data_IF_492049223655
#
_entry.id   IF_492049223655
#
_cell.length_a   1.000
_cell.length_b   1.000
_cell.length_c   1.000
_cell.angle_alpha   90.00
_cell.angle_beta   90.00
_cell.angle_gamma   90.00
#
_symmetry.space_group_name_H-M   'P 1'
#
loop_
_entity.id
_entity.type
_entity.pdbx_description
1 polymer ?
#
# COMPACT_ATOMS: atom_id res chain seq x y z
N UNK A 1 0.40 -8.77 4.95
CA UNK A 1 -0.95 -8.67 5.84
C UNK A 1 -0.10 -8.96 7.05
N UNK A 2 -0.24 -7.71 8.08
CA UNK A 2 0.43 -7.71 9.32
C UNK A 2 -0.63 -7.65 10.83
N UNK A 3 -1.82 -8.08 10.46
CA UNK A 3 -3.13 -8.36 10.87
C UNK A 3 -3.94 -9.02 11.07
N UNK A 4 -4.56 -9.50 11.73
CA UNK A 4 -5.72 -10.89 11.46
C UNK A 4 -6.29 -10.52 10.70
N UNK A 5 -7.30 -11.41 9.71
CA UNK A 5 -7.93 -11.64 9.01
C UNK A 5 -9.40 -11.01 9.47
N UNK A 6 -10.05 -10.04 8.11
CA UNK A 6 -11.38 -9.49 8.82
C UNK A 6 -11.61 -7.79 9.43
N UNK A 7 -10.15 -7.79 9.50
CA UNK A 7 -9.94 -6.25 10.20
C UNK A 7 -9.80 -5.57 8.92
N UNK A 8 -9.49 -3.77 9.24
CA UNK A 8 -9.75 -2.80 8.10
C UNK A 8 -8.91 -2.74 6.85
N UNK A 9 -7.36 -3.84 7.51
CA UNK A 9 -6.21 -3.76 6.09
C UNK A 9 -6.64 -5.15 5.10
N UNK A 10 -7.43 -6.00 6.04
CA UNK A 10 -7.53 -7.58 5.19
C UNK A 10 -8.70 -7.22 4.40
N UNK A 11 -9.93 -6.60 4.82
CA UNK A 11 -11.03 -5.39 4.23
C UNK A 11 -10.46 -5.05 2.82
N UNK A 12 -10.05 -3.76 2.92
CA UNK A 12 -9.17 -3.16 1.76
C UNK A 12 -8.14 -4.18 1.09
N UNK A 13 -7.10 -4.73 1.29
CA UNK A 13 -6.48 -5.95 0.90
C UNK A 13 -7.52 -6.71 -0.07
N UNK A 14 -8.38 -7.02 0.65
CA UNK A 14 -9.72 -7.84 -0.70
C UNK A 14 -10.14 -7.21 -1.59
N UNK A 15 -10.36 -6.08 -1.21
CA UNK A 15 -10.88 -5.09 -2.62
C UNK A 15 -10.42 -4.78 -3.74
N UNK A 16 -9.11 -4.59 -3.28
CA UNK A 16 -8.38 -3.99 -4.37
C UNK A 16 -6.95 -5.53 -5.07
N UNK A 17 -6.64 -6.34 -4.33
CA UNK A 17 -6.28 -7.70 -4.65
C UNK A 17 -6.77 -8.08 -5.94
N UNK A 18 -7.74 -8.75 -6.30
CA UNK A 18 -8.29 -9.23 -7.45
C UNK A 18 -7.63 -8.36 -8.62
N UNK A 19 -8.32 -6.97 -8.60
CA UNK A 19 -7.85 -5.96 -9.80
C UNK A 19 -6.31 -5.45 -9.83
N UNK A 20 -5.48 -5.90 -8.36
CA UNK A 20 -4.15 -6.00 -9.22
C UNK A 20 -3.73 -6.94 -9.42
N UNK A 21 -4.52 -8.48 -9.36
CA UNK A 21 -3.74 -9.70 -10.01
C UNK A 21 -4.07 -9.35 -11.42
N UNK A 22 -4.84 -9.22 -11.72
CA UNK A 22 -5.34 -9.42 -13.90
C UNK A 22 -4.62 -8.32 -14.06
N UNK A 23 -4.17 -6.99 -13.19
CA UNK A 23 -3.51 -5.93 -13.81
C UNK A 23 -2.02 -6.24 -14.24
N UNK A 24 -1.55 -7.33 -12.87
CA UNK A 24 -0.02 -7.97 -12.78
C UNK A 24 0.07 -9.24 -13.46
N UNK A 25 -1.13 -9.72 -14.38
CA UNK A 25 -1.23 -11.30 -15.13
C UNK A 25 -0.74 -12.51 -14.20
N UNK A 26 -0.71 -12.44 -12.66
CA UNK A 26 -0.19 -12.94 -11.69
C UNK A 26 -1.00 -12.73 -10.58
N UNK A 27 -1.05 -13.86 -10.00
CA UNK A 27 -2.22 -14.21 -8.63
C UNK A 27 -1.25 -13.33 -7.43
N UNK A 28 -1.96 -12.62 -6.57
CA UNK A 28 -1.88 -12.13 -5.38
C UNK A 28 -2.41 -12.94 -4.55
N UNK A 29 -1.40 -13.58 -3.49
CA UNK A 29 -1.85 -14.03 -2.44
C UNK A 29 -2.12 -13.45 -0.87
N UNK A 30 -3.07 -13.15 -0.22
CA UNK A 30 -3.31 -12.08 0.55
C UNK A 30 -2.78 -12.99 2.01
N UNK A 31 -1.70 -13.13 2.46
CA UNK A 31 -1.38 -14.09 3.37
C UNK A 31 -1.49 -13.24 4.91
N UNK A 32 -2.60 -13.55 5.61
CA UNK A 32 -2.14 -12.88 7.33
C UNK A 32 -1.84 -13.30 8.11
N UNK A 33 -0.60 -12.44 8.96
CA UNK A 33 0.20 -12.36 9.58
C UNK A 33 0.51 -11.59 10.98
N UNK A 34 -0.68 -11.74 11.26
CA UNK A 34 -0.80 -11.20 12.92
C UNK A 34 0.10 -11.42 13.48
N UNK A 35 0.21 -10.69 15.31
CA UNK A 35 0.67 -10.58 16.31
C UNK A 35 1.39 -9.18 16.81
N UNK A 36 2.03 -9.38 17.83
CA UNK A 36 2.43 -8.46 18.88
C UNK A 36 2.77 -6.90 17.76
N UNK A 37 1.35 -6.58 17.97
CA UNK A 37 1.63 -5.12 17.10
C UNK A 37 1.46 -4.83 16.18
N UNK A 38 1.65 -5.49 15.02
CA UNK A 38 1.85 -5.71 13.84
C UNK A 38 3.38 -6.17 13.64
N UNK A 39 4.34 -6.22 14.40
CA UNK A 39 5.65 -6.66 14.41
C UNK A 39 5.86 -7.86 13.70
N UNK A 40 5.41 -9.29 14.01
CA UNK A 40 5.62 -10.48 13.25
C UNK A 40 5.50 -10.39 12.11
N UNK A 41 4.15 -9.65 11.36
CA UNK A 41 4.45 -10.18 10.09
C UNK A 41 5.25 -8.93 9.13
N UNK A 42 5.37 -7.54 9.58
CA UNK A 42 5.97 -6.27 9.09
C UNK A 42 7.91 -7.11 9.29
N UNK A 43 8.06 -7.83 10.51
CA UNK A 43 9.47 -8.58 10.17
C UNK A 43 9.60 -9.53 8.93
N UNK A 44 8.58 -10.38 8.77
CA UNK A 44 8.66 -11.34 7.82
C UNK A 44 9.02 -10.58 6.57
N UNK A 45 7.47 -9.63 6.10
CA UNK A 45 7.99 -8.77 5.24
C UNK A 45 9.74 -8.43 4.88
N UNK A 46 9.95 -7.71 5.58
CA UNK A 46 11.51 -7.16 6.03
C UNK A 46 12.25 -7.98 5.43
N UNK A 47 12.46 -8.75 5.95
CA UNK A 47 13.23 -10.46 5.12
C UNK A 47 13.20 -11.06 4.26
N UNK A 48 12.01 -10.94 3.61
CA UNK A 48 11.86 -11.38 2.13
C UNK A 48 12.58 -10.89 1.41
N UNK A 49 12.95 -11.39 0.28
CA UNK A 49 13.77 -10.98 -0.93
C UNK A 49 13.09 -9.68 -1.28
N UNK A 50 13.78 -8.50 -1.95
CA UNK A 50 13.75 -7.73 -2.38
C UNK A 50 13.16 -7.68 -4.29
N UNK A 51 12.70 -8.89 -4.48
CA UNK A 51 12.48 -8.57 -6.00
C UNK A 51 10.75 -8.54 -6.14
N UNK A 52 9.68 -7.68 -5.42
CA UNK A 52 9.00 -7.46 -6.04
C UNK A 52 7.67 -8.12 -5.76
N UNK A 53 8.32 -9.20 -5.50
CA UNK A 53 6.72 -10.22 -4.94
C UNK A 53 5.72 -10.27 -3.93
N UNK A 54 6.60 -9.63 -3.06
CA UNK A 54 6.13 -9.49 -1.06
C UNK A 54 5.65 -7.65 -0.96
N UNK A 55 4.36 -7.62 -1.30
CA UNK A 55 3.50 -6.29 -0.86
C UNK A 55 3.37 -6.34 0.61
N UNK A 56 3.59 -5.38 1.47
CA UNK A 56 3.15 -4.89 2.67
C UNK A 56 2.08 -3.78 3.04
N UNK A 57 0.74 -4.21 3.24
CA UNK A 57 0.34 -3.06 3.77
C UNK A 57 0.26 -2.76 5.58
N UNK A 58 0.33 -1.50 5.76
CA UNK A 58 0.67 -1.35 7.01
C UNK A 58 -0.64 -0.21 7.22
N UNK A 59 -0.59 -0.24 8.90
CA UNK A 59 -1.70 1.05 9.65
C UNK A 59 -0.89 2.00 10.22
N UNK A 60 -1.60 2.29 11.23
CA UNK A 60 -0.57 3.29 12.23
C UNK A 60 0.09 2.78 13.21
N UNK A 61 -0.17 1.59 13.34
CA UNK A 61 0.87 0.72 14.06
C UNK A 61 2.16 0.60 13.77
N UNK A 62 2.47 0.66 12.40
CA UNK A 62 4.05 0.41 12.00
C UNK A 62 5.04 2.04 12.01
N UNK A 63 4.18 2.80 12.14
CA UNK A 63 4.47 4.01 12.94
C UNK A 63 4.53 4.87 14.28
N UNK A 64 3.84 4.03 14.91
CA UNK A 64 3.98 4.05 16.42
C UNK A 64 5.12 3.11 17.20
N UNK A 65 4.73 1.73 16.34
CA UNK A 65 6.25 0.83 16.59
C UNK A 65 7.10 1.49 17.22
N UNK A 66 8.12 1.95 16.05
CA UNK A 66 9.63 2.76 16.65
C UNK A 66 9.96 3.12 17.92
N UNK A 67 8.64 4.34 18.37
CA UNK A 67 8.34 5.17 19.53
C UNK A 67 8.22 4.27 20.67
N UNK A 68 7.72 3.05 20.50
CA UNK A 68 7.50 2.27 21.36
C UNK A 68 8.11 1.08 22.12
N UNK A 69 8.36 0.65 21.06
CA UNK A 69 9.60 -0.68 21.07
C UNK A 69 11.00 -0.17 21.51
N UNK A 70 11.27 -0.92 22.71
CA UNK A 70 12.90 -0.96 23.01
C UNK A 70 13.45 -0.81 21.88
N UNK A 71 13.51 -2.02 21.15
CA UNK A 71 14.02 -2.33 19.77
C UNK A 71 13.23 -3.14 18.81
N UNK A 72 13.16 -2.52 17.70
CA UNK A 72 12.41 -3.91 16.34
C UNK A 72 13.34 -4.58 15.89
N UNK A 73 12.58 -5.61 15.18
CA UNK A 73 13.43 -6.69 14.30
C UNK A 73 13.53 -5.83 12.98
N UNK A 74 13.59 -4.18 12.52
CA UNK A 74 13.62 -3.72 11.43
C UNK A 74 13.72 -2.61 11.66
N UNK A 75 13.93 -2.01 10.26
CA UNK A 75 13.98 -0.57 10.32
C UNK A 75 12.72 0.01 9.34
N UNK A 76 11.52 0.75 10.43
CA UNK A 76 10.30 1.21 9.53
C UNK A 76 10.43 2.11 8.55
N UNK A 77 12.06 2.65 8.27
CA UNK A 77 11.94 3.73 7.35
C UNK A 77 13.02 3.29 5.80
N UNK A 78 14.14 2.44 6.36
CA UNK A 78 14.65 1.97 5.57
C UNK A 78 14.63 0.92 5.06
N UNK A 79 13.69 -0.33 5.17
CA UNK A 79 13.12 -1.44 4.73
C UNK A 79 12.69 -1.60 4.34
N UNK A 80 11.62 -0.31 4.04
CA UNK A 80 10.63 -0.81 3.13
C UNK A 80 10.46 0.78 1.90
N UNK A 81 9.91 0.25 1.00
CA UNK A 81 9.25 1.24 -0.39
C UNK A 81 7.94 2.01 0.10
N UNK A 82 7.50 2.72 0.31
CA UNK A 82 6.29 3.30 0.13
C UNK A 82 5.62 3.21 -1.30
N UNK A 83 4.37 2.55 -1.74
CA UNK A 83 4.01 2.39 -3.00
C UNK A 83 2.54 3.13 -2.91
N UNK A 84 1.71 3.07 -2.03
CA UNK A 84 0.16 3.85 -2.19
C UNK A 84 -0.37 4.12 -1.05
N UNK A 85 -1.39 5.01 -0.65
CA UNK A 85 -1.79 5.46 0.62
C UNK A 85 -3.32 5.33 0.30
N UNK A 86 -3.65 4.18 1.31
CA UNK A 86 -5.44 3.99 1.12
C UNK A 86 -6.10 4.43 2.92
N UNK A 87 -7.20 4.82 2.55
CA UNK A 87 -7.98 5.33 3.79
C UNK A 87 -9.87 4.66 3.82
N UNK A 88 -10.44 4.90 5.07
CA UNK A 88 -11.74 4.41 4.59
C UNK A 88 -12.49 5.48 3.85
N UNK A 89 -13.38 4.75 2.73
CA UNK A 89 -14.42 5.61 2.03
C UNK A 89 -15.14 6.55 2.34
N UNK A 90 -15.23 6.62 3.36
CA UNK A 90 -16.41 7.80 4.13
C UNK A 90 -15.04 9.07 5.11
N UNK A 91 -13.85 8.56 4.88
CA UNK A 91 -13.17 9.94 4.93
C UNK A 91 -13.63 11.22 4.97
N UNK A 92 -13.97 12.29 5.62
CA UNK A 92 -14.06 13.51 5.48
C UNK A 92 -13.09 14.54 4.79
N UNK A 93 -13.39 15.36 3.77
CA UNK A 93 -12.75 15.80 2.86
C UNK A 93 -11.61 16.73 3.82
N UNK A 94 -12.08 16.86 4.58
CA UNK A 94 -10.64 18.05 5.35
C UNK A 94 -9.71 16.76 6.08
N UNK A 95 -10.03 15.50 6.52
CA UNK A 95 -9.15 14.53 6.69
C UNK A 95 -7.98 14.20 5.64
N UNK A 96 -8.71 14.17 4.20
CA UNK A 96 -8.20 13.32 3.38
C UNK A 96 -7.20 14.75 2.90
N UNK A 97 -7.37 15.82 2.63
CA UNK A 97 -6.82 17.42 2.13
C UNK A 97 -5.28 17.55 3.20
N UNK A 98 -5.61 16.83 4.69
CA UNK A 98 -4.84 17.41 5.42
C UNK A 98 -3.73 16.26 5.31
N UNK A 99 -4.06 15.06 5.00
CA UNK A 99 -3.25 13.80 4.83
C UNK A 99 -2.37 13.84 3.22
N UNK A 100 -2.96 14.29 2.54
CA UNK A 100 -2.49 14.44 1.55
C UNK A 100 -1.26 15.89 1.68
N UNK A 101 -1.70 17.13 2.02
CA UNK A 101 -0.62 17.99 2.68
C UNK A 101 0.45 17.80 3.21
N UNK A 102 0.48 16.58 4.06
CA UNK A 102 1.58 16.06 4.40
C UNK A 102 2.73 14.94 3.36
N UNK A 103 1.65 14.47 2.76
CA UNK A 103 2.27 13.73 1.67
C UNK A 103 2.89 14.35 0.93
N UNK A 104 2.39 15.54 0.04
CA UNK A 104 3.09 16.72 -0.66
C UNK A 104 3.99 17.08 -0.31
N UNK A 105 4.03 17.26 1.72
CA UNK A 105 5.32 18.02 1.78
C UNK A 105 6.31 17.62 1.86
N UNK A 106 6.02 15.70 2.23
CA UNK A 106 7.10 15.04 2.19
C UNK A 106 7.77 14.67 0.96
N UNK A 107 7.18 14.79 -0.45
CA UNK A 107 7.21 14.48 -1.68
C UNK A 107 8.19 16.00 -2.44
N UNK A 108 8.40 17.03 -1.81
CA UNK A 108 8.91 17.91 -2.08
C UNK A 108 10.14 18.13 -0.89
N UNK A 109 10.38 17.38 -0.62
CA UNK A 109 11.84 17.00 0.06
C UNK A 109 13.14 16.43 -0.51
N UNK A 110 13.84 17.22 -1.06
CA UNK A 110 14.77 16.34 -2.13
C UNK A 110 15.55 15.51 -1.62
N UNK A 111 15.52 15.11 -0.22
CA UNK A 111 16.08 13.54 -0.03
C UNK A 111 15.53 12.49 0.30
N UNK A 112 13.90 12.89 0.31
CA UNK A 112 12.56 11.95 0.09
C UNK A 112 12.59 11.62 -1.24
N UNK A 113 12.96 12.21 -2.28
CA UNK A 113 12.46 12.00 -3.34
C UNK A 113 13.59 11.22 -3.87
N UNK A 114 14.91 11.45 -3.94
CA UNK A 114 16.16 10.65 -4.40
C UNK A 114 15.81 9.70 -3.81
N UNK A 115 15.44 9.12 -2.28
CA UNK A 115 15.49 8.22 -1.68
C UNK A 115 14.40 6.86 -2.40
N UNK A 116 13.16 7.74 -2.36
CA UNK A 116 12.15 6.79 -3.39
C UNK A 116 12.57 6.55 -5.05
N UNK A 117 13.64 7.45 -5.54
CA UNK A 117 14.14 6.90 -6.83
C UNK A 117 15.11 5.85 -6.73
N UNK A 118 16.08 6.05 -5.88
CA UNK A 118 17.09 4.88 -5.62
C UNK A 118 16.55 3.74 -5.52
N UNK A 119 15.08 3.94 -4.62
CA UNK A 119 14.46 2.33 -4.69
C UNK A 119 13.60 1.87 -5.48
N UNK A 120 13.97 2.55 -7.25
CA UNK A 120 13.08 2.10 -8.36
C UNK A 120 11.95 2.68 -7.94
N UNK A 121 11.20 4.08 -7.65
CA UNK A 121 10.18 4.60 -7.35
C UNK A 121 9.81 5.72 -8.01
N UNK A 122 8.78 5.96 -9.06
CA UNK A 122 8.96 7.33 -9.49
C UNK A 122 7.51 7.88 -8.59
N UNK A 123 8.40 9.15 -8.04
CA UNK A 123 7.52 9.96 -6.87
C UNK A 123 6.13 10.61 -7.65
N UNK A 124 4.99 10.32 -7.71
CA UNK A 124 3.92 10.52 -8.45
C UNK A 124 3.07 11.26 -7.17
N UNK A 125 3.02 12.68 -7.07
CA UNK A 125 2.87 13.73 -6.36
C UNK A 125 1.24 14.30 -6.05
N UNK A 126 0.29 13.09 -7.19
CA UNK A 126 -0.80 13.19 -7.25
C UNK A 126 -1.88 13.97 -6.11
N UNK A 127 -3.13 14.63 -6.77
CA UNK A 127 -3.95 15.12 -5.70
C UNK A 127 -4.91 14.13 -5.31
N UNK A 128 -5.89 14.04 -4.48
CA UNK A 128 -6.68 13.03 -4.25
C UNK A 128 -8.05 12.35 -5.10
N UNK A 129 -7.84 13.77 -5.44
CA UNK A 129 -9.20 13.23 -7.16
C UNK A 129 -8.33 12.93 -8.49
N UNK A 130 -6.91 13.05 -8.77
CA UNK A 130 -6.66 12.58 -9.50
C UNK A 130 -5.66 11.19 -9.65
N UNK A 131 -5.57 11.10 -8.06
CA UNK A 131 -5.48 9.31 -7.62
C UNK A 131 -6.78 8.45 -7.53
N UNK A 132 -7.77 9.42 -7.48
CA UNK A 132 -9.08 8.17 -7.48
C UNK A 132 -9.58 8.40 -9.05
N UNK A 133 -9.44 9.55 -9.73
CA UNK A 133 -9.74 9.23 -11.28
C UNK A 133 -8.54 8.28 -11.76
N UNK A 134 -7.35 8.40 -11.28
CA UNK A 134 -6.51 7.45 -11.88
C UNK A 134 -6.86 6.01 -11.70
N UNK A 135 -7.47 5.70 -10.90
CA UNK A 135 -8.46 4.20 -9.76
C UNK A 135 -9.01 4.31 -10.87
N UNK A 136 -10.32 4.90 -10.89
CA UNK A 136 -11.45 4.97 -11.70
C UNK A 136 -11.23 4.28 -13.39
N UNK A 137 -10.73 5.16 -13.73
CA UNK A 137 -10.08 5.00 -15.35
C UNK A 137 -8.93 3.55 -15.61
N UNK A 138 -8.22 3.53 -14.39
CA UNK A 138 -7.80 2.03 -14.54
C UNK A 138 -8.43 0.94 -14.48
N UNK A 139 -9.74 0.77 -13.74
CA UNK A 139 -10.47 -0.11 -13.54
C UNK A 139 -11.31 -0.12 -14.55
N UNK A 140 -11.80 0.84 -15.13
CA UNK A 140 -12.73 0.80 -16.47
C UNK A 140 -11.77 0.34 -17.67
N UNK A 141 -10.49 0.57 -17.60
CA UNK A 141 -10.17 0.03 -18.73
C UNK A 141 -10.13 -1.35 -18.63
N UNK A 142 -9.54 -1.91 -17.39
CA UNK A 142 -9.29 -3.01 -17.15
C UNK A 142 -10.45 -3.99 -17.27
N UNK A 143 -12.13 -3.33 -16.88
CA UNK A 143 -12.73 -4.09 -17.43
C UNK A 143 -13.07 -4.65 -18.63
N UNK A 144 -12.49 -3.37 -19.75
CA UNK A 144 -13.34 -3.43 -21.33
C UNK A 144 -11.67 -4.47 -21.70
N UNK A 145 -10.56 -4.61 -21.50
CA UNK A 145 -9.79 -5.73 -21.77
C UNK A 145 -10.18 -7.19 -20.64
N UNK A 146 -10.43 -7.17 -19.69
CA UNK A 146 -11.51 -8.51 -18.93
C UNK A 146 -12.26 -8.99 -19.95
N UNK A 147 -13.22 -8.24 -20.70
CA UNK A 147 -14.41 -8.73 -21.39
C UNK A 147 -14.43 -8.81 -22.83
N UNK A 148 -13.05 -8.28 -23.46
CA UNK A 148 -12.13 -8.28 -24.73
C UNK A 148 -11.74 -9.88 -25.01
N UNK A 149 -11.06 -10.18 -23.76
CA UNK A 149 -10.35 -11.38 -23.23
C UNK A 149 -11.03 -12.61 -22.82
N UNK A 150 -12.57 -12.21 -22.73
CA UNK A 150 -13.07 -13.21 -22.15
C UNK A 150 -13.59 -13.79 -20.68
N UNK A 151 -12.89 -13.29 -20.05
CA UNK A 151 -12.45 -13.75 -18.75
C UNK A 151 -14.10 -13.03 -17.92
N UNK A 152 -14.58 -14.55 -17.45
CA UNK A 152 -15.96 -14.24 -16.48
C UNK A 152 -15.43 -13.86 -15.00
N UNK A 153 -16.16 -13.29 -14.38
CA UNK A 153 -16.17 -13.70 -12.94
C UNK A 153 -16.43 -14.88 -12.17
N UNK A 154 -15.62 -15.18 -11.20
CA UNK A 154 -15.62 -15.97 -10.46
C UNK A 154 -17.45 -15.97 -9.37
#
# INVERSE_FOLDING_TARGET
MPFPPGGNTDIIARIVAPRMSESLGQQLIIANRGGAGSTIGTELAARSPADGYTILMVSAAHTINPAMAKKLPYDSVKDFTPISVFGPAKLSRPIVDRVHGSIKAALSDPEVRKKLSDQGADPVGSTPAEHDKFNRAEIAKWIKVARGAGIEPQ
#
